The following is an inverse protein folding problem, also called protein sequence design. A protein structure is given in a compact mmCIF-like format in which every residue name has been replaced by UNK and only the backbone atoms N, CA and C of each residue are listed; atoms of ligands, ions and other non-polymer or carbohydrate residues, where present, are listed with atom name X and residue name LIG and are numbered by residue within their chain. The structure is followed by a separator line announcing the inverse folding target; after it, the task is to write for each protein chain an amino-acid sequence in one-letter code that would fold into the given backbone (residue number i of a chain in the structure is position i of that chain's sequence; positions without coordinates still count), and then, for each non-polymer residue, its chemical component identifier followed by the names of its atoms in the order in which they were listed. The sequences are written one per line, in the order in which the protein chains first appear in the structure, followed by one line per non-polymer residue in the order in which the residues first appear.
data_IF_096896271965
#
_entry.id   IF_096896271965
#
_cell.length_a   1.000
_cell.length_b   1.000
_cell.length_c   1.000
_cell.angle_alpha   90.00
_cell.angle_beta   90.00
_cell.angle_gamma   90.00
#
_symmetry.space_group_name_H-M   'P 1'
#
loop_
_entity.id
_entity.type
_entity.pdbx_description
1 polymer ?
#
# COMPACT_ATOMS: atom_id res chain seq x y z
N UNK A 1 24.57 -25.22 -3.54
CA UNK A 1 24.07 -25.86 -1.56
C UNK A 1 22.58 -25.65 -1.61
N UNK A 2 22.07 -26.21 -0.79
CA UNK A 2 20.74 -26.30 -0.51
C UNK A 2 20.80 -26.56 0.90
N UNK A 3 20.69 -25.67 1.68
CA UNK A 3 21.02 -25.59 3.25
C UNK A 3 19.31 -26.06 4.05
N UNK A 4 18.93 -27.99 3.91
CA UNK A 4 18.07 -27.96 4.94
C UNK A 4 18.07 -28.05 6.37
N UNK A 5 17.94 -27.14 6.80
CA UNK A 5 17.82 -26.77 8.22
C UNK A 5 16.94 -28.03 8.51
N UNK A 6 17.12 -28.61 9.65
CA UNK A 6 16.70 -29.47 10.72
C UNK A 6 15.87 -29.08 11.44
N UNK A 7 14.58 -28.79 11.98
CA UNK A 7 13.10 -27.26 12.69
C UNK A 7 13.93 -28.40 14.06
N UNK A 8 14.67 -29.33 14.59
CA UNK A 8 14.54 -29.44 15.74
C UNK A 8 15.56 -29.44 17.09
N UNK A 9 16.23 -28.32 16.43
CA UNK A 9 17.36 -28.03 17.82
C UNK A 9 17.63 -26.80 17.52
N UNK A 10 16.99 -25.61 17.45
CA UNK A 10 16.91 -24.53 17.60
C UNK A 10 15.77 -23.57 17.62
N UNK A 11 14.76 -24.25 18.77
CA UNK A 11 13.34 -23.00 18.95
C UNK A 11 13.79 -21.82 19.23
N UNK A 12 15.00 -21.60 19.81
CA UNK A 12 14.60 -19.82 20.22
C UNK A 12 15.67 -19.03 18.49
N UNK A 13 15.66 -19.86 17.60
CA UNK A 13 16.24 -18.97 16.39
C UNK A 13 15.12 -19.14 15.38
N UNK A 14 14.44 -20.38 15.54
CA UNK A 14 12.74 -20.35 14.44
C UNK A 14 11.47 -19.27 15.45
N UNK A 15 11.81 -19.04 17.21
CA UNK A 15 10.76 -17.60 17.33
C UNK A 15 11.59 -16.38 17.40
N UNK A 16 12.82 -16.23 16.82
CA UNK A 16 13.47 -15.04 16.42
C UNK A 16 12.63 -14.52 14.91
N UNK A 17 13.40 -16.10 14.25
CA UNK A 17 12.62 -15.55 12.58
C UNK A 17 11.03 -15.16 12.61
N UNK A 18 10.27 -16.20 13.03
CA UNK A 18 8.95 -15.66 13.08
C UNK A 18 8.42 -14.47 13.34
N UNK A 19 9.10 -14.77 14.62
CA UNK A 19 8.40 -12.97 15.10
C UNK A 19 9.16 -12.10 14.01
N UNK A 20 10.65 -12.01 13.43
CA UNK A 20 10.77 -11.51 12.34
C UNK A 20 9.89 -10.98 11.02
N UNK A 21 9.67 -12.01 10.83
CA UNK A 21 8.53 -12.50 9.64
C UNK A 21 7.12 -12.01 10.23
N UNK A 22 6.92 -11.85 11.13
CA UNK A 22 5.18 -11.80 11.71
C UNK A 22 5.97 -9.53 11.34
N UNK A 23 6.51 -9.44 12.70
CA UNK A 23 6.68 -8.10 11.92
C UNK A 23 6.83 -7.44 11.01
N UNK A 24 7.25 -7.94 9.93
CA UNK A 24 7.34 -7.51 8.66
C UNK A 24 6.38 -7.44 7.62
N UNK A 25 5.78 -8.54 8.15
CA UNK A 25 4.23 -8.60 7.71
C UNK A 25 2.79 -8.13 8.07
N UNK A 26 3.01 -7.97 9.39
CA UNK A 26 2.23 -6.43 10.01
C UNK A 26 2.98 -5.36 9.43
N UNK A 27 4.28 -4.54 9.38
CA UNK A 27 4.55 -3.55 9.17
C UNK A 27 3.99 -3.42 7.43
N UNK A 28 3.85 -4.32 6.54
CA UNK A 28 4.10 -4.51 5.17
C UNK A 28 2.04 -4.41 4.86
N UNK A 29 1.50 -5.01 5.76
CA UNK A 29 -0.60 -4.94 5.86
C UNK A 29 -1.04 -3.68 6.83
N UNK A 30 -0.55 -3.27 7.70
CA UNK A 30 -0.74 -1.86 8.76
C UNK A 30 -0.63 -0.54 7.71
N UNK A 31 0.25 -0.56 6.53
CA UNK A 31 0.92 0.62 5.59
C UNK A 31 -0.09 1.24 4.65
N UNK A 32 -0.64 0.12 4.21
CA UNK A 32 -1.73 0.74 3.12
C UNK A 32 -2.99 -0.30 2.75
N UNK A 33 -3.40 -0.95 3.68
CA UNK A 33 -4.74 -1.87 3.45
C UNK A 33 -5.66 -0.84 2.94
N UNK A 34 -5.78 0.41 3.50
CA UNK A 34 -7.18 1.08 3.41
C UNK A 34 -7.19 1.46 1.12
N UNK A 35 -5.93 1.41 1.23
CA UNK A 35 -5.80 1.10 -1.03
C UNK A 35 -6.16 -0.17 -1.28
N UNK A 36 -6.02 -0.91 -0.67
CA UNK A 36 -6.54 -2.37 -0.95
C UNK A 36 -7.84 -2.66 -1.23
N UNK A 37 -8.79 -1.46 0.00
CA UNK A 37 -10.38 -1.38 -0.17
C UNK A 37 -10.59 -0.90 -1.40
N UNK A 38 -9.93 -0.20 -1.96
CA UNK A 38 -10.18 0.80 -3.61
C UNK A 38 -10.91 -0.08 -4.54
N UNK A 39 -12.00 0.45 -5.45
CA UNK A 39 -12.21 -0.21 -6.64
C UNK A 39 -10.82 -0.22 -7.48
N UNK A 40 -10.70 -1.11 -8.48
CA UNK A 40 -10.15 -0.42 -9.06
C UNK A 40 -9.85 0.59 -10.23
N UNK A 41 -11.10 1.26 -10.69
CA UNK A 41 -10.92 2.79 -10.90
C UNK A 41 -11.14 3.50 -10.05
N UNK A 42 -11.41 3.96 -9.02
CA UNK A 42 -11.79 5.29 -7.48
C UNK A 42 -12.28 6.16 -8.35
N UNK A 43 -12.92 6.79 -7.91
CA UNK A 43 -13.27 8.29 -8.32
C UNK A 43 -13.05 9.20 -7.14
N UNK A 44 -12.49 10.70 -7.68
CA UNK A 44 -12.14 11.48 -6.17
C UNK A 44 -12.55 11.23 -5.16
N UNK A 45 -13.86 11.07 -5.15
CA UNK A 45 -14.85 10.85 -3.87
C UNK A 45 -14.18 9.36 -2.61
N UNK A 46 -14.13 8.36 -3.55
CA UNK A 46 -14.08 7.33 -3.32
C UNK A 46 -12.38 6.96 -2.75
N UNK A 47 -11.65 7.99 -3.40
CA UNK A 47 -9.82 7.98 -2.83
C UNK A 47 -9.87 9.20 -1.64
N UNK A 48 -11.00 9.86 -1.45
CA UNK A 48 -10.71 11.20 -0.51
C UNK A 48 -11.18 9.99 0.49
N UNK A 49 -12.30 9.37 0.51
CA UNK A 49 -12.96 8.74 1.53
C UNK A 49 -12.35 7.65 2.63
N UNK A 50 -11.53 6.85 1.30
CA UNK A 50 -10.91 5.59 1.65
C UNK A 50 -9.32 6.19 2.25
N UNK A 51 -8.63 7.30 1.72
CA UNK A 51 -7.66 7.97 2.46
C UNK A 51 -7.94 9.00 3.36
N UNK A 52 -8.96 9.25 3.66
CA UNK A 52 -9.48 10.37 4.65
C UNK A 52 -8.41 11.80 3.91
N UNK A 53 -8.56 12.11 3.08
CA UNK A 53 -7.89 13.53 2.62
C UNK A 53 -8.67 14.36 1.93
N UNK A 54 -8.93 16.02 2.14
CA UNK A 54 -9.28 16.66 1.43
C UNK A 54 -8.92 16.78 0.21
N UNK A 55 -9.42 17.93 -0.70
CA UNK A 55 -9.21 18.28 -2.01
C UNK A 55 -8.18 18.85 -1.80
N UNK A 56 -7.15 19.24 -1.32
CA UNK A 56 -6.55 20.22 -1.13
C UNK A 56 -5.39 19.14 -1.66
N UNK A 57 -5.34 18.36 -0.56
CA UNK A 57 -4.31 17.21 -0.61
C UNK A 57 -4.19 16.16 -2.14
N UNK A 58 -5.66 15.69 -2.42
CA UNK A 58 -5.53 15.09 -3.77
C UNK A 58 -5.21 15.68 -4.86
N UNK A 59 -5.58 17.27 -5.03
CA UNK A 59 -4.80 18.05 -5.79
C UNK A 59 -4.06 18.36 -6.04
N UNK A 60 -2.64 18.47 -5.03
CA UNK A 60 -1.31 18.54 -4.46
C UNK A 60 -1.04 17.46 -5.44
N UNK A 61 -1.41 16.16 -4.65
CA UNK A 61 -0.70 14.72 -5.46
C UNK A 61 -0.94 14.80 -6.79
N UNK A 62 -1.94 14.94 -7.46
CA UNK A 62 -1.93 15.27 -8.59
C UNK A 62 -1.38 15.76 -9.64
N UNK A 63 -1.11 17.21 -8.91
CA UNK A 63 -0.03 18.16 -9.18
C UNK A 63 1.69 17.68 -9.34
N UNK A 64 1.72 16.84 -7.99
CA UNK A 64 3.04 16.31 -7.63
C UNK A 64 3.08 14.83 -8.86
N UNK A 65 2.22 14.28 -9.38
CA UNK A 65 2.37 13.26 -10.67
C UNK A 65 1.34 12.35 -10.54
N UNK A 66 0.69 12.62 -9.56
CA UNK A 66 -0.63 11.03 -9.52
C UNK A 66 -1.45 11.17 -10.93
N UNK A 67 -1.36 9.92 -11.47
CA UNK A 67 -2.30 9.85 -13.42
C UNK A 67 -3.92 10.38 -12.51
N UNK A 68 -3.96 10.48 -13.82
CA UNK A 68 -5.56 10.43 -13.54
C UNK A 68 -6.14 10.53 -15.03
N UNK A 69 -7.25 9.77 -14.91
CA UNK A 69 -7.88 8.89 -15.92
C UNK A 69 -8.93 9.94 -16.30
N UNK A 70 -9.15 11.37 -17.24
CA UNK A 70 -10.38 11.52 -17.53
C UNK A 70 -11.43 10.46 -17.89
N UNK A 71 -12.66 10.57 -17.25
CA UNK A 71 -14.14 9.78 -17.62
C UNK A 71 -15.16 10.51 -17.69
N UNK A 72 -15.31 11.10 -18.79
CA UNK A 72 -16.60 12.18 -19.08
C UNK A 72 -16.53 13.27 -18.23
N UNK A 73 -17.07 13.28 -17.46
CA UNK A 73 -17.08 14.70 -15.88
C UNK A 73 -16.58 14.36 -15.07
N UNK A 74 -16.49 13.22 -14.92
CA UNK A 74 -15.14 12.75 -13.63
C UNK A 74 -14.13 12.18 -13.86
N UNK A 75 -12.92 12.21 -12.57
CA UNK A 75 -11.57 12.01 -12.60
C UNK A 75 -11.84 10.66 -12.06
N UNK A 76 -11.31 9.89 -12.53
CA UNK A 76 -10.95 8.54 -12.58
C UNK A 76 -9.27 8.24 -11.47
N UNK A 77 -8.82 7.07 -11.33
CA UNK A 77 -7.47 7.03 -10.57
C UNK A 77 -7.69 5.79 -10.82
N UNK A 78 -6.28 4.96 -11.33
CA UNK A 78 -5.88 3.61 -11.43
C UNK A 78 -5.21 3.23 -10.07
N UNK A 79 -6.25 1.90 -8.84
CA UNK A 79 -5.70 1.65 -7.76
C UNK A 79 -4.06 1.00 -7.94
N UNK A 80 -3.62 1.13 -8.62
CA UNK A 80 -2.21 0.41 -8.93
C UNK A 80 -1.45 1.66 -8.86
N UNK A 81 -1.82 2.77 -9.49
CA UNK A 81 -0.82 3.83 -9.87
C UNK A 81 -0.93 5.20 -8.64
N UNK A 82 -2.11 4.56 -7.48
CA UNK A 82 -2.58 5.38 -6.43
C UNK A 82 -1.41 4.74 -5.25
N UNK A 83 -1.03 3.56 -4.95
CA UNK A 83 -0.81 2.18 -4.64
C UNK A 83 1.01 3.12 -4.51
N UNK A 84 1.37 3.25 -5.69
CA UNK A 84 2.95 3.37 -6.11
C UNK A 84 3.08 4.74 -5.69
N UNK A 85 2.48 5.81 -6.05
CA UNK A 85 2.53 7.20 -5.50
C UNK A 85 3.12 7.09 -4.25
N UNK A 86 1.70 6.86 -3.47
CA UNK A 86 2.03 6.75 -2.23
C UNK A 86 3.15 5.95 -1.72
N UNK A 87 3.63 5.15 -2.05
CA UNK A 87 5.06 4.27 -1.42
C UNK A 87 6.24 5.04 -2.28
N UNK A 88 5.79 5.96 -3.52
CA UNK A 88 6.68 7.50 -3.61
C UNK A 88 6.97 8.02 -2.95
N UNK A 89 6.12 8.52 -2.18
CA UNK A 89 5.74 10.01 -1.05
C UNK A 89 6.59 10.06 0.07
N UNK A 90 6.72 8.52 0.26
CA UNK A 90 7.61 8.03 1.87
C UNK A 90 9.34 8.39 1.57
N UNK A 91 10.01 9.00 0.50
CA UNK A 91 11.13 9.49 0.67
C UNK A 91 11.29 11.02 1.38
#
# INVERSE_FOLDING_TARGET
MKIEISLEDNSEIIEVLTEQILQRIEEQSTKFSSVNDLPPYPNRKQVKKRLRIGDDRLNQWIASGLKVIPFGKEARFDRDDIKDFLHHLKV
#
